data_IF_376846704303
#
_entry.id   IF_376846704303
#
_cell.length_a   1.000
_cell.length_b   1.000
_cell.length_c   1.000
_cell.angle_alpha   90.00
_cell.angle_beta   90.00
_cell.angle_gamma   90.00
#
_symmetry.space_group_name_H-M   'P 1'
#
loop_
_entity.id
_entity.type
_entity.pdbx_description
1 polymer ?
#
# COMPACT_ATOMS: atom_id res chain seq x y z
N UNK A 1 39.28 13.81 36.05
CA UNK A 1 39.10 12.21 36.33
C UNK A 1 37.47 12.41 35.90
N UNK A 2 36.90 13.23 37.31
CA UNK A 2 35.43 12.46 37.30
C UNK A 2 34.69 13.63 35.87
N UNK A 3 34.99 14.82 36.05
CA UNK A 3 34.60 15.78 34.92
C UNK A 3 34.00 14.85 33.53
N UNK A 4 35.24 13.99 32.93
CA UNK A 4 34.99 13.48 31.44
C UNK A 4 34.57 12.38 31.77
N UNK A 5 33.79 11.43 32.53
CA UNK A 5 33.36 10.32 32.94
C UNK A 5 31.70 10.67 32.72
N UNK A 6 31.63 11.52 33.19
CA UNK A 6 30.21 12.39 33.06
C UNK A 6 29.71 12.71 31.64
N UNK A 7 30.82 13.02 30.79
CA UNK A 7 30.69 13.73 29.52
C UNK A 7 30.53 12.32 28.52
N UNK A 8 31.41 11.47 28.93
CA UNK A 8 31.04 9.78 28.44
C UNK A 8 30.03 9.46 28.34
N UNK A 9 29.34 9.31 29.80
CA UNK A 9 28.39 8.76 30.04
C UNK A 9 27.20 9.57 29.42
N UNK A 10 26.94 10.71 29.24
CA UNK A 10 26.17 11.63 28.88
C UNK A 10 25.74 11.04 27.31
N UNK A 11 26.75 11.38 26.56
CA UNK A 11 26.66 10.65 25.12
C UNK A 11 26.44 9.24 24.84
N UNK A 12 26.56 8.08 25.98
CA UNK A 12 25.85 6.87 25.74
C UNK A 12 24.90 6.79 25.95
N UNK A 13 23.94 7.82 27.00
CA UNK A 13 22.72 7.57 27.37
C UNK A 13 22.00 8.64 25.56
N UNK A 14 22.76 9.63 25.01
CA UNK A 14 21.86 10.02 24.03
C UNK A 14 21.57 8.88 22.71
N UNK A 15 22.30 7.83 22.55
CA UNK A 15 22.29 6.67 21.43
C UNK A 15 21.30 5.87 21.85
N UNK A 16 20.96 5.74 23.02
CA UNK A 16 19.78 4.66 23.44
C UNK A 16 18.26 5.14 24.12
N UNK A 17 18.28 6.56 23.51
CA UNK A 17 17.23 7.64 23.91
C UNK A 17 15.98 7.34 22.57
N UNK A 18 16.70 6.71 21.30
CA UNK A 18 15.42 6.95 20.08
C UNK A 18 14.47 5.68 20.07
N UNK A 19 13.67 5.37 21.12
CA UNK A 19 12.22 4.40 20.86
C UNK A 19 11.98 4.54 19.78
N UNK A 20 12.06 3.44 18.99
CA UNK A 20 11.36 3.64 17.47
C UNK A 20 10.08 3.51 17.83
N UNK A 21 9.61 4.34 17.46
CA UNK A 21 7.58 4.46 17.59
C UNK A 21 7.33 3.50 16.69
N UNK A 22 6.69 2.36 17.30
CA UNK A 22 6.32 1.29 15.56
C UNK A 22 4.85 2.56 15.08
N UNK A 23 5.11 3.45 13.92
CA UNK A 23 4.05 3.49 12.90
C UNK A 23 3.38 2.40 12.86
N UNK A 24 2.02 2.29 13.07
CA UNK A 24 1.04 1.84 13.21
C UNK A 24 -0.12 2.04 11.98
N UNK A 25 0.48 2.95 11.27
CA UNK A 25 0.18 3.52 9.83
C UNK A 25 0.76 3.42 8.22
N UNK A 26 1.46 2.63 9.00
CA UNK A 26 2.62 2.00 7.69
C UNK A 26 2.07 0.80 7.68
N UNK A 27 2.06 0.14 6.12
CA UNK A 27 1.93 -1.44 6.20
C UNK A 27 2.72 -1.61 4.72
N UNK A 28 2.84 -2.97 4.96
CA UNK A 28 4.02 -3.70 3.22
C UNK A 28 2.39 -4.04 2.20
N UNK A 29 2.29 -3.78 1.04
CA UNK A 29 1.32 -3.96 0.25
C UNK A 29 1.65 -4.88 -0.38
N UNK A 30 0.59 -5.97 -0.73
CA UNK A 30 1.11 -6.91 -1.29
C UNK A 30 0.49 -6.80 -2.78
N UNK A 31 1.23 -7.63 -3.73
CA UNK A 31 0.80 -7.61 -5.17
C UNK A 31 0.06 -8.55 -5.44
N UNK A 32 -0.82 -8.75 -6.54
CA UNK A 32 -1.48 -9.62 -7.45
C UNK A 32 -0.99 -9.24 -8.97
N UNK A 33 -0.77 -10.20 -9.40
CA UNK A 33 -0.52 -10.10 -10.97
C UNK A 33 0.81 -8.92 -11.48
N UNK A 34 1.26 -8.46 -10.19
CA UNK A 34 2.13 -7.70 -10.27
C UNK A 34 1.17 -6.06 -9.83
N UNK A 35 0.68 -6.20 -9.82
CA UNK A 35 -0.48 -4.77 -9.27
C UNK A 35 -0.25 -4.86 -8.09
N UNK A 36 -0.09 -3.20 -7.35
CA UNK A 36 -0.35 -3.03 -5.97
C UNK A 36 -1.79 -2.62 -5.43
N UNK A 37 -2.21 -3.63 -4.73
CA UNK A 37 -3.62 -3.65 -4.00
C UNK A 37 -3.65 -2.75 -3.16
N UNK A 38 -4.68 -1.64 -3.38
CA UNK A 38 -4.54 -0.84 -1.63
C UNK A 38 -6.89 -1.55 -1.81
N UNK A 39 -6.70 -2.09 -0.80
CA UNK A 39 -8.48 -2.08 -0.20
C UNK A 39 -8.34 -1.27 0.97
N UNK A 40 -9.03 -0.73 1.17
CA UNK A 40 -10.04 0.65 2.11
C UNK A 40 -8.78 1.36 2.57
N UNK A 41 -7.69 1.35 1.84
CA UNK A 41 -6.25 2.14 1.96
C UNK A 41 -6.11 3.01 0.81
N UNK A 42 -5.13 3.89 0.82
CA UNK A 42 -4.44 4.66 0.22
C UNK A 42 -2.49 4.62 0.25
N UNK A 43 -2.08 4.56 -1.15
CA UNK A 43 -0.46 4.81 -0.74
C UNK A 43 0.07 6.28 -0.50
N UNK A 44 0.62 5.83 0.09
CA UNK A 44 1.62 7.27 0.69
C UNK A 44 2.04 7.78 -0.33
N UNK A 45 2.97 7.15 -1.55
CA UNK A 45 3.44 7.11 -2.32
C UNK A 45 3.29 8.28 -3.63
N UNK A 46 3.49 9.31 -4.10
CA UNK A 46 2.62 9.84 -5.47
C UNK A 46 1.89 8.68 -6.21
N UNK A 47 1.24 9.20 -6.73
CA UNK A 47 0.18 8.26 -7.92
C UNK A 47 -0.51 9.13 -8.58
N UNK A 48 -0.95 8.86 -9.59
CA UNK A 48 -1.54 9.29 -10.96
C UNK A 48 -3.18 8.28 -11.48
N UNK A 49 -4.31 9.00 -10.66
CA UNK A 49 -5.07 8.39 -10.85
C UNK A 49 -5.66 8.53 -12.62
N UNK A 50 -5.51 7.15 -12.85
CA UNK A 50 -6.00 6.86 -14.11
C UNK A 50 -7.25 6.94 -15.05
N UNK A 51 -7.75 6.38 -14.05
CA UNK A 51 -9.35 6.40 -14.16
C UNK A 51 -10.15 5.45 -13.33
N UNK A 52 -11.37 4.69 -13.62
CA UNK A 52 -11.95 4.16 -12.68
C UNK A 52 -12.62 2.61 -13.67
N UNK A 53 -12.09 1.42 -13.47
CA UNK A 53 -13.35 0.42 -13.29
C UNK A 53 -14.29 -0.09 -12.28
N UNK A 54 -15.26 -0.40 -13.35
CA UNK A 54 -16.54 -1.51 -12.60
C UNK A 54 -16.15 -2.56 -13.29
N UNK A 55 -16.36 -3.52 -11.92
CA UNK A 55 -16.17 -4.90 -12.22
C UNK A 55 -17.80 -5.69 -12.85
N UNK A 56 -17.08 -6.09 -13.74
CA UNK A 56 -18.22 -6.88 -15.57
C UNK A 56 -17.72 -8.25 -14.77
N UNK A 57 -18.30 -9.01 -14.53
CA UNK A 57 -18.69 -10.42 -14.33
C UNK A 57 -18.92 -11.16 -13.41
N UNK A 58 -18.79 -12.50 -13.78
CA UNK A 58 -19.55 -13.19 -12.92
C UNK A 58 -18.44 -13.95 -11.45
N UNK A 59 -18.83 -14.10 -10.21
CA UNK A 59 -17.51 -13.98 -9.10
C UNK A 59 -18.20 -15.72 -8.84
N UNK A 60 -18.28 -17.15 -9.05
CA UNK A 60 -18.67 -17.98 -8.39
C UNK A 60 -18.05 -18.34 -7.43
N UNK A 61 -16.65 -18.43 -6.88
CA UNK A 61 -16.66 -18.72 -5.90
C UNK A 61 -16.79 -17.88 -4.43
N UNK A 62 -16.80 -16.46 -4.17
CA UNK A 62 -17.15 -15.64 -3.89
C UNK A 62 -15.40 -15.05 -3.19
N UNK A 63 -14.55 -15.63 -4.05
CA UNK A 63 -13.24 -15.52 -3.35
C UNK A 63 -12.73 -14.08 -3.68
N UNK A 64 -11.66 -13.63 -2.76
CA UNK A 64 -11.17 -12.33 -3.46
C UNK A 64 -10.33 -12.26 -4.83
N UNK A 65 -9.32 -13.75 -4.60
CA UNK A 65 -8.87 -13.83 -5.96
C UNK A 65 -9.13 -13.41 -7.18
N UNK A 66 -10.66 -14.36 -7.33
CA UNK A 66 -11.44 -14.34 -8.32
C UNK A 66 -11.49 -12.57 -8.50
N UNK A 67 -12.22 -11.75 -8.05
CA UNK A 67 -12.15 -10.31 -7.98
C UNK A 67 -11.39 -10.06 -8.57
N UNK A 68 -9.88 -9.93 -8.09
CA UNK A 68 -9.13 -9.38 -8.19
C UNK A 68 -8.48 -9.82 -9.84
N UNK A 69 -8.74 -11.05 -9.98
CA UNK A 69 -8.37 -11.33 -11.38
C UNK A 69 -9.22 -10.66 -12.36
N UNK A 70 -10.50 -10.64 -12.04
CA UNK A 70 -11.51 -9.75 -12.90
C UNK A 70 -11.47 -8.65 -13.80
N UNK A 71 -11.14 -8.06 -12.32
CA UNK A 71 -10.63 -6.64 -12.48
C UNK A 71 -9.36 -6.04 -13.01
N UNK A 72 -8.45 -7.03 -12.56
CA UNK A 72 -7.24 -6.78 -13.23
C UNK A 72 -6.75 -6.92 -14.71
N UNK A 73 -7.56 -8.16 -15.22
CA UNK A 73 -7.29 -8.26 -16.69
C UNK A 73 -8.31 -6.95 -17.33
N UNK A 74 -9.21 -6.58 -16.83
CA UNK A 74 -9.50 -5.38 -17.32
C UNK A 74 -8.65 -4.08 -16.83
N UNK A 75 -8.08 -3.81 -15.94
CA UNK A 75 -7.24 -2.41 -15.74
C UNK A 75 -6.29 -2.67 -16.60
N UNK A 76 -5.84 -3.90 -16.89
CA UNK A 76 -4.53 -3.94 -17.88
C UNK A 76 -5.10 -3.63 -19.26
N UNK A 77 -6.08 -4.31 -20.10
CA UNK A 77 -6.53 -3.47 -21.08
C UNK A 77 -7.03 -2.01 -21.24
N UNK A 78 -7.57 -1.65 -20.44
CA UNK A 78 -8.43 -0.35 -20.39
C UNK A 78 -7.53 0.81 -19.96
N UNK A 79 -6.38 0.69 -19.03
CA UNK A 79 -5.48 1.34 -18.59
C UNK A 79 -3.49 0.51 -18.52
N UNK A 80 -3.15 0.20 -19.54
CA UNK A 80 -2.00 -0.47 -19.66
C UNK A 80 -1.06 0.00 -18.93
N UNK A 81 -1.09 1.40 -18.38
CA UNK A 81 0.37 1.78 -17.74
C UNK A 81 0.24 1.93 -16.47
N UNK A 82 -1.34 1.38 -15.63
CA UNK A 82 -1.38 1.28 -14.37
C UNK A 82 -0.91 0.23 -13.53
N UNK A 83 -0.28 0.25 -12.27
CA UNK A 83 0.44 -0.32 -11.54
C UNK A 83 -0.10 -0.43 -10.21
N UNK A 84 -1.27 0.22 -10.24
CA UNK A 84 -1.52 -0.25 -8.75
C UNK A 84 -3.35 -0.25 -9.49
N UNK A 85 -3.68 -0.73 -8.21
CA UNK A 85 -5.73 -0.59 -8.18
C UNK A 85 -5.86 0.04 -6.19
N UNK A 86 -6.85 0.56 -6.18
CA UNK A 86 -7.59 1.21 -5.10
C UNK A 86 -8.93 0.72 -5.13
N UNK A 87 -9.80 -0.27 -4.12
CA UNK A 87 -10.72 -0.32 -3.46
C UNK A 87 -11.17 0.70 -2.33
N UNK A 88 -12.15 1.70 -2.81
CA UNK A 88 -12.64 1.97 -1.36
C UNK A 88 -13.84 1.78 -0.98
N UNK A 89 -14.48 0.28 -1.05
CA UNK A 89 -15.92 -0.18 -0.99
C UNK A 89 -15.56 -2.02 -0.99
N UNK A 90 -15.66 -2.01 0.10
CA UNK A 90 -15.61 -3.68 0.78
C UNK A 90 -16.29 -4.35 -0.17
N UNK A 91 -17.44 -4.21 -1.14
CA UNK A 91 -17.64 -5.34 -2.18
C UNK A 91 -17.31 -4.98 -3.54
N UNK A 92 -16.26 -4.05 -3.31
CA UNK A 92 -15.03 -4.45 -4.97
C UNK A 92 -16.15 -3.92 -5.84
N UNK A 93 -17.03 -3.24 -5.66
CA UNK A 93 -17.59 -2.94 -7.37
C UNK A 93 -16.82 -2.23 -7.99
N UNK A 94 -16.27 -1.59 -7.72
CA UNK A 94 -15.55 -0.40 -8.39
C UNK A 94 -13.39 -0.37 -8.04
N UNK A 95 -12.75 -0.50 -8.90
CA UNK A 95 -11.24 -0.02 -8.47
C UNK A 95 -10.83 1.23 -9.06
N UNK A 96 -10.16 2.06 -8.45
CA UNK A 96 -9.78 3.25 -9.36
C UNK A 96 -8.18 2.44 -9.49
N UNK A 97 -8.01 3.44 -10.38
CA UNK A 97 -6.55 2.78 -11.43
C UNK A 97 -5.51 3.52 -11.03
N UNK A 98 -4.19 3.20 -10.82
CA UNK A 98 -3.43 4.12 -10.78
C UNK A 98 -2.07 3.80 -11.16
N UNK A 99 -1.54 4.68 -11.67
CA UNK A 99 -0.04 4.84 -11.62
C UNK A 99 1.26 5.25 -10.44
N UNK A 100 1.95 4.28 -9.71
CA UNK A 100 2.80 4.84 -8.78
C UNK A 100 4.08 5.58 -9.45
N UNK A 101 4.23 6.56 -9.09
CA UNK A 101 5.48 6.95 -9.31
C UNK A 101 6.82 6.54 -9.15
#
# INVERSE_FOLDING_TARGET
MKKSFFVTMALTAMLFAFKQESQKDLARVNRVQGFYIFSQCQPLADYAVLGTVKKTGVVMTGSPTEMFNILIKKVQKEYPNANGIIFDDVAMEHATCIELK
#
